data_IF_351805047931
#
_entry.id   IF_351805047931
#
_cell.length_a   1.000
_cell.length_b   1.000
_cell.length_c   1.000
_cell.angle_alpha   90.00
_cell.angle_beta   90.00
_cell.angle_gamma   90.00
#
_symmetry.space_group_name_H-M   'P 1'
#
loop_
_entity.id
_entity.type
_entity.pdbx_description
1 polymer ?
#
# COMPACT_ATOMS: atom_id res chain seq x y z
N UNK A 1 -13.66 -14.31 -3.74
CA UNK A 1 -11.96 -14.35 -3.64
C UNK A 1 -11.68 -13.11 -4.91
N UNK A 2 -10.50 -12.53 -4.70
CA UNK A 2 -10.13 -11.81 -6.12
C UNK A 2 -9.08 -12.89 -6.80
N UNK A 3 -8.66 -12.56 -7.96
CA UNK A 3 -7.77 -13.09 -9.21
C UNK A 3 -6.68 -13.35 -8.49
N UNK A 4 -5.68 -13.13 -7.69
CA UNK A 4 -4.53 -13.13 -7.04
C UNK A 4 -4.56 -13.90 -6.00
N UNK A 5 -5.34 -14.21 -4.86
CA UNK A 5 -5.40 -14.26 -3.99
C UNK A 5 -4.89 -15.90 -3.45
N UNK A 6 -4.94 -16.81 -4.77
CA UNK A 6 -4.22 -18.48 -4.48
C UNK A 6 -2.73 -17.95 -4.37
N UNK A 7 -2.34 -17.21 -5.46
CA UNK A 7 -1.01 -16.94 -5.68
C UNK A 7 -0.42 -16.02 -4.24
N UNK A 8 -0.94 -14.79 -3.57
CA UNK A 8 -0.88 -14.71 -1.99
C UNK A 8 -0.41 -15.64 -1.45
N UNK A 9 -1.43 -16.43 -0.98
CA UNK A 9 -1.56 -17.39 0.11
C UNK A 9 -0.19 -18.45 -0.59
N UNK A 10 0.27 -18.82 -1.42
CA UNK A 10 1.40 -19.62 -1.78
C UNK A 10 2.63 -18.99 -1.33
N UNK A 11 2.42 -17.49 -1.50
CA UNK A 11 3.31 -16.62 -1.00
C UNK A 11 3.69 -16.12 0.77
N UNK A 12 2.74 -16.25 1.08
CA UNK A 12 2.97 -16.41 2.86
C UNK A 12 3.18 -17.94 2.93
N UNK A 13 2.96 -19.30 2.76
CA UNK A 13 3.43 -20.29 3.02
C UNK A 13 4.64 -20.32 2.55
N UNK A 14 5.63 -19.51 1.34
CA UNK A 14 7.03 -19.90 1.72
C UNK A 14 7.61 -18.90 2.63
N UNK A 15 6.89 -17.84 2.40
CA UNK A 15 7.80 -16.60 3.58
C UNK A 15 6.96 -16.27 4.48
N UNK A 16 6.61 -16.91 5.64
CA UNK A 16 5.82 -16.60 6.42
C UNK A 16 6.39 -15.66 7.14
N UNK A 17 7.31 -15.59 7.68
CA UNK A 17 8.17 -14.44 8.50
C UNK A 17 8.27 -12.82 7.82
N UNK A 18 7.76 -12.80 6.64
CA UNK A 18 7.88 -11.52 5.78
C UNK A 18 6.44 -10.83 4.99
N UNK A 19 5.67 -12.01 4.71
CA UNK A 19 4.38 -12.20 3.98
C UNK A 19 3.29 -12.24 5.46
N UNK A 20 1.82 -11.28 5.50
CA UNK A 20 1.09 -11.72 5.65
C UNK A 20 -0.08 -11.65 5.39
N UNK A 21 -1.04 -12.07 5.52
CA UNK A 21 -2.30 -11.88 4.81
C UNK A 21 -3.48 -12.36 5.08
N UNK A 22 -3.94 -10.82 5.38
CA UNK A 22 -5.13 -10.65 6.51
C UNK A 22 -6.53 -11.10 5.35
N UNK A 23 -6.65 -10.95 4.43
CA UNK A 23 -8.28 -11.14 3.54
C UNK A 23 -8.67 -10.01 4.01
N UNK A 24 -9.85 -10.28 3.52
CA UNK A 24 -10.60 -9.01 3.76
C UNK A 24 -11.09 -8.52 5.21
N UNK A 25 -10.75 -7.71 5.96
CA UNK A 25 -10.69 -6.64 7.16
C UNK A 25 -11.76 -5.87 6.29
N UNK A 26 -12.29 -5.76 8.07
CA UNK A 26 -13.90 -4.91 8.09
C UNK A 26 -13.55 -3.37 8.52
N UNK A 27 -14.37 -2.56 8.07
CA UNK A 27 -14.33 -1.10 8.18
C UNK A 27 -13.99 -0.82 9.99
N UNK A 28 -14.68 -1.04 10.34
CA UNK A 28 -14.31 -0.98 12.19
C UNK A 28 -12.59 -1.48 12.71
N UNK A 29 -12.27 -2.23 12.09
CA UNK A 29 -10.46 -2.86 12.45
C UNK A 29 -9.39 -2.34 11.32
N UNK A 30 -10.08 -1.65 10.12
CA UNK A 30 -9.01 -1.50 9.24
C UNK A 30 -8.27 -0.48 10.08
N UNK A 31 -8.44 0.50 10.79
CA UNK A 31 -7.11 1.43 11.61
C UNK A 31 -6.59 0.55 12.42
N UNK A 32 -6.53 -0.41 12.71
CA UNK A 32 -5.78 -1.28 13.57
C UNK A 32 -4.49 -1.89 12.59
N UNK A 33 -5.17 -2.09 11.75
CA UNK A 33 -4.29 -2.89 10.35
C UNK A 33 -3.41 -1.80 10.03
N UNK A 34 -3.62 -0.68 9.42
CA UNK A 34 -2.70 0.48 9.55
C UNK A 34 -1.89 1.00 10.73
N UNK A 35 -1.94 1.20 11.85
CA UNK A 35 -0.96 1.57 12.86
C UNK A 35 -0.41 0.54 12.60
N UNK A 36 -0.21 -0.75 12.45
CA UNK A 36 0.41 -1.91 12.91
C UNK A 36 2.13 -1.91 11.34
N UNK A 37 2.19 -0.88 10.40
CA UNK A 37 2.99 -0.63 10.13
C UNK A 37 3.73 0.52 9.85
N UNK A 38 5.13 0.94 9.39
CA UNK A 38 5.55 1.93 9.19
C UNK A 38 5.71 3.10 8.24
N UNK A 39 5.16 2.17 6.29
CA UNK A 39 5.09 2.45 5.83
C UNK A 39 3.94 1.88 4.83
N UNK A 40 3.24 2.48 3.90
CA UNK A 40 2.11 2.15 3.22
C UNK A 40 2.90 2.38 1.68
N UNK A 41 2.41 1.06 1.49
CA UNK A 41 2.84 0.82 -0.24
C UNK A 41 1.53 1.46 -1.14
N UNK A 42 1.56 2.06 -2.17
CA UNK A 42 0.31 2.32 -3.02
C UNK A 42 0.98 2.02 -4.84
N UNK A 43 0.75 0.92 -5.33
CA UNK A 43 0.66 0.29 -6.59
C UNK A 43 -0.09 0.50 -7.65
N UNK A 44 -1.20 1.41 -7.41
CA UNK A 44 -2.25 1.71 -8.11
C UNK A 44 -1.50 1.88 -9.21
N UNK A 45 -2.52 2.12 -10.91
CA UNK A 45 -1.74 2.38 -12.02
C UNK A 45 -2.46 3.55 -12.39
N UNK A 46 -4.35 4.14 -12.20
CA UNK A 46 -4.97 4.48 -12.10
C UNK A 46 -5.95 4.72 -11.56
N UNK A 47 -5.89 5.87 -10.19
CA UNK A 47 -6.47 6.40 -9.17
C UNK A 47 -7.06 7.50 -9.42
N UNK A 48 -7.95 8.39 -9.05
CA UNK A 48 -8.33 9.21 -9.34
C UNK A 48 -8.72 10.15 -7.54
N UNK A 49 -9.34 9.25 -6.63
CA UNK A 49 -9.39 9.08 -5.21
C UNK A 49 -8.75 8.54 -4.62
N UNK A 50 -7.46 8.45 -4.04
CA UNK A 50 -6.77 7.11 -3.42
C UNK A 50 -7.48 7.43 -1.91
N UNK A 51 -8.73 6.85 -1.49
CA UNK A 51 -8.76 6.88 -0.02
C UNK A 51 -8.11 5.76 0.57
N UNK A 52 -7.13 5.03 0.11
CA UNK A 52 -6.33 4.37 1.39
C UNK A 52 -5.11 4.87 1.58
N UNK A 53 -4.58 5.48 0.49
CA UNK A 53 -3.63 6.90 1.25
C UNK A 53 -3.91 7.58 2.49
N UNK A 54 -5.82 7.94 2.07
CA UNK A 54 -5.79 9.29 3.58
C UNK A 54 -5.96 8.01 4.68
N UNK A 55 -6.47 6.92 4.40
CA UNK A 55 -6.58 6.13 5.44
C UNK A 55 -5.27 6.32 6.40
N UNK A 56 -3.66 5.75 5.27
CA UNK A 56 -2.56 4.76 5.82
C UNK A 56 -2.22 6.29 6.42
N UNK A 57 -2.38 8.00 6.14
CA UNK A 57 -1.86 9.21 6.17
C UNK A 57 -2.85 9.23 7.58
N UNK A 58 -3.76 8.97 8.05
CA UNK A 58 -4.40 9.33 9.32
C UNK A 58 -3.93 8.33 10.38
N UNK A 59 -3.29 7.32 9.73
CA UNK A 59 -2.78 6.58 10.59
C UNK A 59 -0.97 6.48 10.72
N UNK A 60 -0.34 7.67 10.16
CA UNK A 60 0.57 8.39 10.86
C UNK A 60 1.75 7.42 9.46
N UNK A 61 1.23 6.85 8.40
CA UNK A 61 1.88 5.84 7.82
C UNK A 61 2.85 6.87 6.64
N UNK A 62 4.45 6.39 6.37
CA UNK A 62 4.93 7.18 5.17
C UNK A 62 4.46 6.36 4.12
N UNK A 63 4.28 7.24 2.85
CA UNK A 63 3.94 7.12 1.25
C UNK A 63 4.61 6.67 0.43
N UNK A 64 4.99 5.76 0.30
CA UNK A 64 5.77 4.71 -1.25
C UNK A 64 4.20 4.53 -1.93
N UNK A 65 4.82 5.53 -3.30
CA UNK A 65 3.76 5.26 -4.05
C UNK A 65 3.74 5.50 -5.58
N UNK A 66 3.01 5.22 -6.60
CA UNK A 66 2.92 5.29 -8.07
C UNK A 66 3.08 6.79 -8.19
N UNK A 67 2.68 8.02 -8.96
CA UNK A 67 2.16 8.59 -9.88
C UNK A 67 0.96 8.14 -10.19
N UNK A 68 -0.26 8.92 -9.65
CA UNK A 68 -1.33 8.54 -10.37
C UNK A 68 -2.34 9.75 -10.14
N UNK A 69 -3.38 10.48 -10.63
CA UNK A 69 -3.79 11.57 -10.71
C UNK A 69 -4.04 12.28 -9.53
N UNK A 70 -4.57 11.52 -9.17
CA UNK A 70 -5.45 11.27 -7.11
C UNK A 70 -3.83 11.79 -6.17
N UNK A 71 -2.94 10.47 -6.47
CA UNK A 71 -1.60 10.68 -5.52
C UNK A 71 -0.81 11.63 -5.61
N UNK A 72 -0.53 12.37 -6.60
CA UNK A 72 0.09 13.72 -6.81
C UNK A 72 -0.39 14.64 -6.30
N UNK A 73 -1.67 14.74 -6.48
CA UNK A 73 -2.58 15.75 -6.21
C UNK A 73 -2.79 15.78 -4.45
N UNK A 74 -2.23 15.04 -3.71
CA UNK A 74 -2.66 14.76 -2.37
C UNK A 74 -1.36 15.25 -1.81
N UNK A 75 -0.23 14.25 -2.59
CA UNK A 75 1.27 14.01 -1.83
C UNK A 75 2.57 15.14 -2.26
N UNK A 76 2.06 15.80 -3.78
CA UNK A 76 2.99 16.55 -4.15
C UNK A 76 4.02 17.83 -3.23
N UNK A 77 5.08 17.11 -2.78
CA UNK A 77 5.85 18.46 -1.91
C UNK A 77 5.64 18.02 -0.55
N UNK A 78 5.51 16.57 -0.24
CA UNK A 78 5.20 16.21 1.13
C UNK A 78 6.50 15.70 1.26
N UNK A 79 7.04 15.78 3.00
CA UNK A 79 8.42 15.12 2.78
C UNK A 79 8.19 13.75 3.46
N UNK A 80 6.86 13.37 3.94
CA UNK A 80 6.29 11.85 3.88
C UNK A 80 5.83 11.23 2.96
N UNK A 81 6.03 11.15 1.85
CA UNK A 81 5.77 10.85 0.57
C UNK A 81 6.67 10.84 -0.23
N UNK A 82 6.97 9.37 -0.81
CA UNK A 82 8.38 8.99 -2.15
C UNK A 82 7.33 8.68 -3.51
N UNK A 83 7.51 9.20 -4.59
CA UNK A 83 7.15 8.44 -5.59
C UNK A 83 8.01 7.71 -6.85
N UNK A 84 7.26 6.26 -6.78
CA UNK A 84 7.80 5.31 -7.77
C UNK A 84 8.05 5.93 -8.93
N UNK A 85 9.30 6.09 -9.80
CA UNK A 85 8.91 6.23 -10.65
C UNK A 85 8.48 5.32 -12.15
N UNK A 86 9.10 3.92 -11.69
CA UNK A 86 8.40 2.69 -12.52
C UNK A 86 8.27 1.97 -11.90
N UNK A 87 6.99 1.02 -12.41
CA UNK A 87 6.58 0.22 -10.86
C UNK A 87 7.19 -1.16 -11.17
N UNK A 88 8.71 -1.38 -11.24
CA UNK A 88 8.98 -2.48 -11.13
C UNK A 88 9.49 -2.90 -10.18
N UNK A 89 9.64 -4.63 -9.51
CA UNK A 89 9.96 -4.86 -8.10
C UNK A 89 11.47 -4.34 -7.39
N UNK A 90 12.24 -3.88 -8.93
CA UNK A 90 13.88 -3.91 -8.19
C UNK A 90 13.98 -2.43 -7.79
N UNK A 91 13.03 -1.37 -8.33
CA UNK A 91 13.09 -0.27 -8.08
C UNK A 91 11.85 0.40 -6.60
N UNK A 92 11.32 -0.87 -6.41
CA UNK A 92 10.59 -0.85 -5.10
C UNK A 92 11.08 -1.37 -3.66
N UNK A 93 12.32 -2.23 -4.17
CA UNK A 93 13.04 -2.47 -3.31
C UNK A 93 14.43 -1.79 -2.68
N UNK A 94 14.53 -1.04 -3.74
CA UNK A 94 15.62 0.10 -3.10
C UNK A 94 15.09 1.45 -1.99
#
# INVERSE_FOLDING_TARGET
MGPLESKIRALESKFPKFIKFHGYVSNDLISEYYKKGDVFLFTSRVEPFPRTIMEALSSNLVILCTKTIGSVELLKGKEFAFFIKELTPKLIAQ
#
